data_IF_263003544936
#
_entry.id   IF_263003544936
#
_cell.length_a   1.000
_cell.length_b   1.000
_cell.length_c   1.000
_cell.angle_alpha   90.00
_cell.angle_beta   90.00
_cell.angle_gamma   90.00
#
_symmetry.space_group_name_H-M   'P 1'
#
loop_
_entity.id
_entity.type
_entity.pdbx_description
1 polymer ?
#
# COMPACT_ATOMS: atom_id res chain seq x y z
N UNK A 1 -67.74 9.21 -89.42
CA UNK A 1 -66.53 8.64 -89.27
C UNK A 1 -66.51 7.99 -87.84
N UNK A 2 -66.54 6.34 -87.60
CA UNK A 2 -66.94 5.88 -85.81
C UNK A 2 -65.18 5.67 -85.50
N UNK A 3 -65.08 5.68 -84.34
CA UNK A 3 -63.91 5.65 -83.73
C UNK A 3 -64.13 4.15 -83.27
N UNK A 4 -63.35 3.31 -84.16
CA UNK A 4 -62.83 1.97 -83.73
C UNK A 4 -62.26 1.96 -82.25
N UNK A 5 -62.75 1.36 -81.19
CA UNK A 5 -62.15 1.12 -79.87
C UNK A 5 -61.59 -0.02 -79.87
N UNK A 6 -59.90 0.00 -80.07
CA UNK A 6 -59.21 -0.61 -80.07
C UNK A 6 -59.21 -1.34 -78.15
N UNK A 7 -60.19 -2.07 -77.66
CA UNK A 7 -60.42 -2.88 -76.78
C UNK A 7 -59.36 -3.62 -75.83
N UNK A 8 -58.60 -4.13 -76.63
CA UNK A 8 -56.99 -5.08 -76.29
C UNK A 8 -55.64 -4.10 -76.51
N UNK A 9 -55.68 -2.89 -77.14
CA UNK A 9 -54.99 -1.78 -76.50
C UNK A 9 -55.68 -1.24 -75.14
N UNK A 10 -56.72 -1.06 -74.79
CA UNK A 10 -56.97 -0.42 -73.55
C UNK A 10 -56.84 -1.40 -72.26
N UNK A 11 -56.78 -2.99 -72.88
CA UNK A 11 -56.74 -3.97 -71.87
C UNK A 11 -55.55 -4.38 -71.63
N UNK A 12 -54.17 -4.08 -72.32
CA UNK A 12 -53.17 -3.97 -72.46
C UNK A 12 -52.41 -3.04 -71.69
N UNK A 13 -53.10 -1.46 -71.96
CA UNK A 13 -52.41 -0.43 -71.44
C UNK A 13 -52.81 -0.50 -69.72
N UNK A 14 -54.34 -0.81 -69.13
CA UNK A 14 -54.78 -1.05 -68.14
C UNK A 14 -53.29 -1.90 -67.25
N UNK A 15 -53.76 -3.28 -68.16
CA UNK A 15 -52.71 -4.44 -67.37
C UNK A 15 -51.50 -3.92 -67.30
N UNK A 16 -50.43 -3.10 -67.71
CA UNK A 16 -49.31 -2.49 -67.97
C UNK A 16 -49.10 -1.64 -66.63
N UNK A 17 -50.22 -0.75 -66.77
CA UNK A 17 -50.20 0.25 -65.53
C UNK A 17 -50.66 -0.70 -64.28
N UNK A 18 -51.04 -1.40 -64.07
CA UNK A 18 -51.46 -2.68 -63.19
C UNK A 18 -50.01 -3.05 -62.91
N UNK A 19 -49.07 -3.39 -63.57
CA UNK A 19 -47.81 -4.13 -63.00
C UNK A 19 -46.70 -3.07 -63.09
N UNK A 20 -46.56 -1.48 -63.62
CA UNK A 20 -46.33 -0.51 -63.04
C UNK A 20 -46.46 -0.28 -61.35
N UNK A 21 -48.10 -0.47 -60.96
CA UNK A 21 -48.23 0.23 -59.71
C UNK A 21 -47.57 -1.36 -58.84
N UNK A 22 -47.39 -2.56 -59.29
CA UNK A 22 -47.47 -3.09 -58.20
C UNK A 22 -45.91 -3.15 -58.06
N UNK A 23 -44.86 -3.03 -58.99
CA UNK A 23 -43.32 -2.77 -59.17
C UNK A 23 -43.20 -1.35 -58.46
N UNK A 24 -44.29 -0.24 -58.85
CA UNK A 24 -43.13 0.75 -57.46
C UNK A 24 -43.37 0.70 -56.49
N UNK A 25 -44.67 -0.15 -56.42
CA UNK A 25 -44.92 -0.50 -54.82
C UNK A 25 -44.14 -1.15 -53.88
N UNK A 26 -43.56 -2.49 -55.06
CA UNK A 26 -42.45 -3.22 -53.77
C UNK A 26 -41.08 -2.50 -53.92
N UNK A 27 -40.96 -1.44 -55.05
CA UNK A 27 -39.65 -0.85 -54.90
C UNK A 27 -39.87 -0.10 -54.04
N UNK A 28 -40.73 1.20 -53.97
CA UNK A 28 -40.72 1.93 -52.59
C UNK A 28 -40.76 1.66 -51.04
N UNK A 29 -41.58 0.02 -51.17
CA UNK A 29 -41.30 -0.70 -49.77
C UNK A 29 -40.53 -0.86 -49.73
N UNK A 30 -39.15 -1.29 -50.78
CA UNK A 30 -37.78 -1.98 -50.44
C UNK A 30 -36.98 -0.77 -50.21
N UNK A 31 -36.87 0.39 -50.79
CA UNK A 31 -36.33 1.84 -50.03
C UNK A 31 -36.29 2.57 -49.33
N UNK A 32 -38.09 2.96 -48.71
CA UNK A 32 -38.44 2.77 -47.43
C UNK A 32 -37.80 2.20 -46.08
N UNK A 33 -37.30 0.70 -46.44
CA UNK A 33 -37.18 -0.65 -45.53
C UNK A 33 -35.45 -0.51 -44.94
N UNK A 34 -34.80 0.43 -46.07
CA UNK A 34 -33.11 0.62 -46.05
C UNK A 34 -32.54 1.62 -45.77
N UNK A 35 -33.91 2.60 -45.28
CA UNK A 35 -33.37 3.72 -44.36
C UNK A 35 -33.79 3.66 -43.02
N UNK A 36 -34.24 2.48 -42.56
CA UNK A 36 -34.50 2.09 -40.78
C UNK A 36 -33.63 1.57 -40.38
N UNK A 37 -32.82 1.22 -41.02
CA UNK A 37 -32.15 -0.16 -39.91
C UNK A 37 -30.25 0.59 -41.21
N UNK A 38 -29.55 0.60 -40.00
CA UNK A 38 -27.99 0.46 -40.54
C UNK A 38 -27.28 -0.61 -39.54
N UNK A 39 -26.17 -1.09 -40.71
CA UNK A 39 -25.46 -2.07 -40.53
C UNK A 39 -23.71 -1.76 -39.56
N UNK A 40 -23.85 -2.66 -38.24
CA UNK A 40 -21.97 -2.32 -37.71
C UNK A 40 -21.88 -3.64 -37.71
N UNK A 41 -20.50 -3.44 -37.71
CA UNK A 41 -19.79 -4.36 -37.23
C UNK A 41 -19.31 -5.02 -35.13
N UNK A 42 -19.43 -5.61 -34.89
CA UNK A 42 -19.04 -5.72 -33.37
C UNK A 42 -17.78 -6.89 -33.20
N UNK A 43 -16.56 -6.39 -33.00
CA UNK A 43 -15.41 -6.94 -32.97
C UNK A 43 -15.37 -7.58 -31.63
N UNK A 44 -15.38 -9.05 -31.36
CA UNK A 44 -15.07 -9.60 -29.93
C UNK A 44 -14.02 -10.04 -29.87
N UNK A 45 -13.28 -9.53 -29.10
CA UNK A 45 -11.51 -10.46 -28.41
C UNK A 45 -11.78 -11.88 -28.12
N UNK A 46 -12.45 -12.32 -27.71
CA UNK A 46 -13.20 -13.35 -26.92
C UNK A 46 -14.53 -14.26 -26.99
N UNK A 47 -14.03 -15.42 -26.98
CA UNK A 47 -15.24 -16.47 -27.36
C UNK A 47 -16.40 -15.99 -26.97
N UNK A 48 -17.12 -15.62 -28.01
CA UNK A 48 -18.82 -15.14 -27.89
C UNK A 48 -19.76 -16.61 -27.94
N UNK A 49 -20.09 -17.02 -26.96
CA UNK A 49 -20.79 -18.42 -26.59
C UNK A 49 -22.26 -18.02 -26.09
N UNK A 50 -23.27 -18.80 -26.56
CA UNK A 50 -24.69 -18.24 -26.99
C UNK A 50 -25.12 -17.29 -27.44
N UNK A 51 -24.16 -16.67 -28.63
CA UNK A 51 -24.52 -15.78 -29.11
C UNK A 51 -24.62 -16.42 -30.52
N UNK A 52 -25.86 -16.21 -31.46
CA UNK A 52 -26.01 -16.47 -32.52
C UNK A 52 -27.16 -16.04 -33.32
N UNK A 53 -26.95 -16.03 -34.52
CA UNK A 53 -27.79 -15.04 -35.62
C UNK A 53 -29.27 -14.85 -35.42
N UNK A 54 -29.90 -13.76 -35.54
CA UNK A 54 -31.02 -13.04 -34.88
C UNK A 54 -30.97 -13.16 -33.40
N UNK A 55 -30.13 -13.03 -32.55
CA UNK A 55 -29.46 -12.56 -31.21
C UNK A 55 -30.16 -11.34 -30.83
N UNK A 56 -30.56 -10.30 -29.79
CA UNK A 56 -31.00 -9.22 -29.62
C UNK A 56 -29.74 -8.48 -29.24
N UNK A 57 -29.93 -7.30 -29.63
CA UNK A 57 -28.82 -6.57 -29.54
C UNK A 57 -30.00 -5.24 -29.06
N UNK A 58 -29.50 -4.95 -27.93
CA UNK A 58 -30.15 -3.85 -26.81
C UNK A 58 -28.86 -2.72 -26.74
N UNK A 59 -29.76 -1.45 -27.08
CA UNK A 59 -28.89 -0.13 -26.52
C UNK A 59 -29.56 0.48 -25.34
N UNK A 60 -28.54 0.29 -24.11
CA UNK A 60 -28.72 0.33 -23.00
C UNK A 60 -29.95 0.21 -21.91
N UNK A 61 -30.34 -1.41 -21.99
CA UNK A 61 -31.37 -2.23 -22.12
C UNK A 61 -32.70 -1.95 -23.21
N UNK A 62 -32.52 -1.76 -24.42
CA UNK A 62 -33.57 -1.50 -24.63
C UNK A 62 -33.25 -2.05 -25.85
N UNK A 63 -34.53 -3.03 -26.72
CA UNK A 63 -34.11 -4.02 -27.86
C UNK A 63 -33.96 -2.72 -28.87
N UNK A 64 -33.18 -2.90 -29.73
CA UNK A 64 -32.91 -1.69 -30.74
C UNK A 64 -32.12 -2.34 -32.15
N UNK A 65 -31.92 -3.79 -31.82
CA UNK A 65 -31.51 -4.60 -33.04
C UNK A 65 -31.58 -6.19 -32.91
N UNK A 66 -31.00 -6.22 -33.96
CA UNK A 66 -30.38 -7.93 -33.92
C UNK A 66 -29.49 -8.06 -34.42
N UNK A 67 -28.61 -9.96 -34.27
CA UNK A 67 -27.22 -9.97 -34.72
C UNK A 67 -27.82 -10.38 -36.10
N UNK A 68 -27.35 -10.26 -37.35
CA UNK A 68 -27.74 -10.63 -38.69
C UNK A 68 -26.82 -11.98 -39.05
N UNK A 69 -25.26 -11.68 -38.75
CA UNK A 69 -24.45 -12.85 -39.14
C UNK A 69 -23.19 -12.57 -38.11
N UNK A 70 -22.44 -13.99 -38.27
CA UNK A 70 -21.56 -14.18 -37.05
C UNK A 70 -20.54 -14.85 -37.85
N UNK A 71 -18.89 -14.07 -38.17
CA UNK A 71 -18.32 -14.48 -38.67
C UNK A 71 -16.94 -14.93 -37.97
N UNK A 72 -16.02 -15.63 -37.90
CA UNK A 72 -14.58 -15.35 -37.42
C UNK A 72 -13.91 -14.23 -38.20
N UNK A 73 -12.56 -13.81 -37.10
CA UNK A 73 -11.65 -12.82 -37.99
C UNK A 73 -10.91 -13.33 -38.53
N UNK A 74 -10.45 -13.09 -40.03
CA UNK A 74 -9.69 -14.18 -41.17
C UNK A 74 -7.86 -13.83 -40.47
N UNK A 75 -7.76 -13.38 -39.82
CA UNK A 75 -6.33 -12.53 -39.22
C UNK A 75 -6.14 -13.48 -37.63
N UNK A 76 -7.22 -13.63 -37.24
CA UNK A 76 -7.17 -14.41 -35.91
C UNK A 76 -8.28 -14.84 -35.22
N UNK A 77 -8.38 -16.28 -35.56
CA UNK A 77 -9.62 -17.52 -35.04
C UNK A 77 -10.02 -16.94 -34.23
N UNK A 78 -9.50 -16.67 -32.92
CA UNK A 78 -9.77 -16.03 -31.33
C UNK A 78 -10.58 -14.98 -31.65
N UNK A 79 -10.69 -14.44 -32.54
CA UNK A 79 -11.55 -13.28 -32.74
C UNK A 79 -12.77 -13.27 -33.17
N UNK A 80 -14.22 -12.69 -32.93
CA UNK A 80 -15.62 -13.31 -33.79
C UNK A 80 -16.35 -11.23 -33.94
N UNK A 81 -16.49 -11.46 -35.44
CA UNK A 81 -16.98 -10.42 -35.98
C UNK A 81 -18.41 -10.54 -35.97
N UNK A 82 -19.29 -9.48 -35.50
CA UNK A 82 -20.61 -9.76 -35.28
C UNK A 82 -21.17 -8.59 -36.09
N UNK A 83 -21.72 -9.12 -37.12
CA UNK A 83 -22.91 -8.13 -38.09
C UNK A 83 -24.11 -8.07 -37.32
N UNK A 84 -24.20 -6.53 -36.56
CA UNK A 84 -25.55 -6.18 -36.64
C UNK A 84 -26.57 -5.12 -37.14
N UNK A 85 -27.79 -5.46 -37.10
CA UNK A 85 -28.49 -4.21 -37.71
C UNK A 85 -28.96 -3.69 -36.51
N UNK A 86 -29.24 -2.79 -36.43
CA UNK A 86 -29.74 -1.79 -35.58
C UNK A 86 -30.81 -0.21 -36.26
N UNK A 87 -31.42 0.54 -35.41
CA UNK A 87 -32.11 1.18 -35.82
C UNK A 87 -31.18 2.61 -36.42
N UNK A 88 -32.14 3.13 -37.18
CA UNK A 88 -31.12 4.17 -38.27
C UNK A 88 -31.10 4.81 -36.46
N UNK A 89 -32.27 5.41 -36.42
CA UNK A 89 -32.50 6.34 -34.89
C UNK A 89 -31.60 6.47 -33.79
N UNK A 90 -30.85 4.93 -33.51
CA UNK A 90 -30.22 4.52 -32.90
C UNK A 90 -29.02 5.59 -32.21
N UNK A 91 -28.78 6.30 -30.94
CA UNK A 91 -27.59 7.58 -30.86
C UNK A 91 -26.15 7.03 -30.92
N UNK A 92 -25.54 6.29 -32.11
CA UNK A 92 -24.66 5.87 -31.15
C UNK A 92 -23.32 6.95 -31.83
N UNK A 93 -22.48 6.95 -30.76
CA UNK A 93 -21.25 7.68 -30.80
C UNK A 93 -20.08 6.93 -30.68
N UNK A 94 -18.95 7.58 -30.89
CA UNK A 94 -17.47 6.96 -31.14
C UNK A 94 -16.99 6.45 -29.81
N UNK A 95 -17.57 6.86 -28.43
CA UNK A 95 -17.24 5.86 -27.39
C UNK A 95 -18.51 5.20 -26.95
N UNK A 96 -19.34 4.80 -27.90
CA UNK A 96 -20.18 3.85 -27.51
C UNK A 96 -19.66 2.26 -27.65
N UNK A 97 -19.67 1.38 -26.65
CA UNK A 97 -19.19 0.37 -25.88
C UNK A 97 -19.76 -0.93 -26.31
N UNK A 98 -19.82 -1.81 -26.70
CA UNK A 98 -20.32 -3.09 -26.78
C UNK A 98 -20.08 -4.44 -25.31
N UNK A 99 -20.95 -4.72 -25.33
CA UNK A 99 -20.58 -5.79 -24.56
C UNK A 99 -21.41 -7.19 -24.65
N UNK A 100 -21.14 -8.22 -24.41
CA UNK A 100 -21.47 -9.40 -24.25
C UNK A 100 -22.41 -9.91 -22.70
N UNK A 101 -23.63 -9.79 -22.63
CA UNK A 101 -24.67 -10.10 -21.60
C UNK A 101 -25.08 -11.48 -22.06
N UNK A 102 -24.91 -12.42 -20.81
CA UNK A 102 -25.97 -13.24 -20.64
C UNK A 102 -27.65 -12.80 -20.00
N UNK A 103 -28.42 -13.30 -20.85
CA UNK A 103 -29.75 -13.35 -20.17
C UNK A 103 -30.28 -14.16 -19.97
N UNK A 104 -30.71 -14.35 -18.28
CA UNK A 104 -31.64 -15.53 -17.40
C UNK A 104 -30.94 -16.69 -17.36
N UNK A 105 -30.97 -18.11 -17.17
CA UNK A 105 -30.52 -19.30 -16.92
C UNK A 105 -30.36 -20.08 -17.97
N UNK A 106 -30.80 -19.20 -19.29
CA UNK A 106 -30.95 -20.42 -20.25
C UNK A 106 -29.89 -20.28 -20.90
N UNK A 107 -28.77 -19.37 -20.39
CA UNK A 107 -27.16 -19.41 -20.89
C UNK A 107 -27.57 -18.67 -22.60
N UNK A 108 -28.43 -18.04 -22.74
CA UNK A 108 -28.56 -16.47 -24.46
C UNK A 108 -27.79 -15.63 -23.85
N UNK A 109 -26.90 -15.53 -25.11
CA UNK A 109 -26.34 -14.34 -25.27
C UNK A 109 -26.75 -13.28 -26.05
N UNK A 110 -26.41 -11.73 -25.25
CA UNK A 110 -27.45 -10.82 -26.14
C UNK A 110 -25.69 -9.70 -26.00
N UNK A 111 -26.01 -8.99 -27.11
CA UNK A 111 -25.44 -7.89 -27.22
C UNK A 111 -25.90 -6.56 -26.55
N UNK A 112 -25.27 -6.09 -25.58
CA UNK A 112 -25.67 -4.53 -25.05
C UNK A 112 -24.65 -3.40 -25.28
N UNK A 113 -25.32 -2.66 -26.16
CA UNK A 113 -24.44 -1.34 -26.28
C UNK A 113 -24.94 -0.39 -25.58
N UNK A 114 -23.61 -0.04 -24.66
CA UNK A 114 -24.03 1.21 -23.23
C UNK A 114 -23.19 2.62 -24.69
N UNK A 115 -24.23 3.37 -24.44
CA UNK A 115 -24.31 4.96 -25.36
C UNK A 115 -22.63 5.61 -24.89
N UNK A 116 -22.48 6.47 -25.33
CA UNK A 116 -21.52 7.43 -25.46
C UNK A 116 -21.90 8.58 -25.18
N UNK A 117 -21.06 9.60 -24.20
CA UNK A 117 -21.14 10.86 -23.82
C UNK A 117 -21.88 11.82 -24.90
N UNK A 118 -23.07 12.69 -24.34
CA UNK A 118 -23.16 13.54 -25.06
C UNK A 118 -22.75 14.08 -25.85
N UNK A 119 -21.50 15.21 -25.76
CA UNK A 119 -20.89 15.66 -26.56
C UNK A 119 -20.00 14.88 -27.89
N UNK A 120 -19.89 13.60 -28.02
CA UNK A 120 -19.34 12.75 -28.55
C UNK A 120 -19.56 12.76 -29.97
N UNK A 121 -18.82 12.94 -31.23
CA UNK A 121 -18.78 12.75 -31.94
C UNK A 121 -19.89 11.23 -32.54
N UNK A 122 -20.75 12.00 -33.57
CA UNK A 122 -21.40 10.61 -34.17
C UNK A 122 -20.71 9.63 -34.64
N UNK A 123 -20.76 7.63 -34.27
CA UNK A 123 -20.04 6.88 -35.14
C UNK A 123 -20.07 6.78 -36.61
N UNK A 124 -18.88 6.76 -37.12
CA UNK A 124 -19.26 6.69 -38.69
C UNK A 124 -17.94 5.76 -38.76
N UNK A 125 -17.99 5.65 -40.19
CA UNK A 125 -16.85 4.08 -40.74
C UNK A 125 -15.97 5.30 -41.30
N UNK A 126 -14.23 4.44 -40.66
CA UNK A 126 -13.12 5.49 -41.21
C UNK A 126 -12.96 5.13 -42.37
N UNK A 127 -12.14 5.46 -42.90
CA UNK A 127 -11.78 5.88 -44.19
C UNK A 127 -11.07 4.51 -44.94
N UNK A 128 -12.11 4.00 -45.94
CA UNK A 128 -11.50 2.38 -45.63
C UNK A 128 -12.32 1.28 -45.63
N UNK A 129 -13.20 1.30 -44.52
CA UNK A 129 -14.14 0.66 -43.99
C UNK A 129 -15.46 0.34 -44.29
N UNK A 130 -16.55 -0.43 -45.07
CA UNK A 130 -17.66 0.02 -45.83
C UNK A 130 -18.31 0.03 -44.48
N UNK A 131 -18.63 0.00 -42.85
CA UNK A 131 -19.19 -0.13 -42.07
C UNK A 131 -18.89 0.44 -41.06
N UNK A 132 -19.46 0.95 -39.92
CA UNK A 132 -18.56 1.24 -38.56
C UNK A 132 -18.57 0.21 -37.56
N UNK A 133 -17.04 -0.08 -36.94
CA UNK A 133 -17.14 -1.40 -36.12
C UNK A 133 -16.67 -0.64 -34.69
N UNK A 134 -17.24 -1.25 -33.41
CA UNK A 134 -17.43 -1.18 -32.35
C UNK A 134 -16.13 -2.62 -31.65
N UNK A 135 -15.46 -1.98 -30.88
CA UNK A 135 -14.55 -2.98 -30.39
C UNK A 135 -15.58 -3.60 -29.09
N UNK A 136 -15.76 -4.82 -28.76
CA UNK A 136 -16.22 -5.57 -27.14
C UNK A 136 -15.77 -5.22 -26.44
N UNK A 137 -15.87 -4.59 -25.20
CA UNK A 137 -15.09 -4.95 -23.81
C UNK A 137 -15.57 -6.30 -23.28
N UNK A 138 -14.60 -6.66 -22.38
CA UNK A 138 -15.03 -8.30 -21.53
C UNK A 138 -15.20 -7.85 -20.48
N UNK A 139 -16.36 -9.04 -20.63
CA UNK A 139 -17.60 -8.97 -19.47
C UNK A 139 -16.73 -9.25 -18.06
N UNK A 140 -17.71 -9.06 -17.30
CA UNK A 140 -17.19 -8.79 -16.27
C UNK A 140 -17.64 -10.40 -15.42
N UNK A 141 -18.27 -10.89 -15.78
CA UNK A 141 -18.19 -12.06 -15.47
C UNK A 141 -17.05 -13.45 -15.80
N UNK A 142 -17.00 -13.21 -16.90
CA UNK A 142 -15.80 -13.89 -17.64
C UNK A 142 -14.22 -13.58 -16.60
N UNK A 143 -14.22 -12.59 -16.69
CA UNK A 143 -13.03 -11.83 -15.39
C UNK A 143 -13.29 -12.27 -13.81
N UNK A 144 -14.31 -12.90 -13.22
CA UNK A 144 -14.26 -13.19 -12.06
C UNK A 144 -14.38 -14.63 -12.28
N UNK A 145 -14.55 -15.44 -12.78
CA UNK A 145 -14.41 -17.26 -13.08
C UNK A 145 -12.71 -16.64 -13.41
N UNK A 146 -11.91 -16.03 -14.81
CA UNK A 146 -10.54 -16.58 -14.36
C UNK A 146 -9.70 -15.81 -12.91
N UNK A 147 -10.16 -14.98 -12.44
CA UNK A 147 -10.03 -14.29 -11.23
C UNK A 147 -9.82 -15.33 -10.25
N UNK A 148 -10.90 -16.35 -9.90
CA UNK A 148 -11.38 -17.03 -8.85
C UNK A 148 -10.09 -18.22 -9.16
N UNK A 149 -9.50 -18.87 -10.40
CA UNK A 149 -8.56 -19.66 -10.36
C UNK A 149 -7.67 -19.12 -9.55
N UNK A 150 -6.66 -17.92 -9.75
CA UNK A 150 -5.40 -17.30 -9.10
C UNK A 150 -5.83 -17.18 -7.48
N UNK A 151 -7.20 -16.88 -7.13
CA UNK A 151 -7.74 -16.80 -5.80
C UNK A 151 -7.11 -17.87 -5.05
N UNK A 152 -7.98 -19.15 -5.43
CA UNK A 152 -7.39 -20.64 -4.67
C UNK A 152 -5.86 -20.68 -5.35
N UNK A 153 -5.17 -20.45 -5.70
CA UNK A 153 -3.78 -20.79 -6.18
C UNK A 153 -2.98 -19.73 -5.25
N UNK A 154 -3.46 -18.56 -4.69
CA UNK A 154 -2.62 -17.61 -4.16
C UNK A 154 -2.77 -17.53 -2.51
N UNK A 155 -4.18 -18.49 -2.06
CA UNK A 155 -4.81 -18.97 -0.64
C UNK A 155 -3.68 -19.73 -0.61
N UNK A 156 -3.42 -20.91 -1.29
CA UNK A 156 -2.62 -22.14 -1.03
C UNK A 156 -1.44 -21.78 -0.92
N UNK A 157 -1.00 -20.79 -1.59
CA UNK A 157 0.46 -20.58 -1.23
C UNK A 157 0.70 -19.52 0.10
N UNK A 158 -0.17 -18.51 0.94
CA UNK A 158 -0.36 -18.03 1.68
C UNK A 158 0.07 -19.17 3.10
N UNK A 159 -1.27 -20.29 2.78
CA UNK A 159 -1.17 -21.23 4.01
C UNK A 159 0.33 -21.95 3.67
N UNK A 160 1.03 -22.40 3.03
CA UNK A 160 2.17 -22.94 3.16
C UNK A 160 3.25 -22.13 3.84
N UNK A 161 3.16 -21.12 3.01
CA UNK A 161 3.97 -20.00 4.16
C UNK A 161 3.74 -19.57 5.22
N UNK A 162 2.36 -19.47 5.99
CA UNK A 162 1.83 -19.81 7.07
C UNK A 162 2.63 -21.10 7.99
N UNK A 163 1.98 -22.53 7.31
CA UNK A 163 2.28 -23.44 7.99
C UNK A 163 4.34 -23.65 8.17
N UNK A 164 5.14 -23.11 6.95
CA UNK A 164 6.32 -22.97 7.29
C UNK A 164 6.73 -21.91 8.37
N UNK A 165 6.25 -21.02 8.72
CA UNK A 165 6.39 -20.00 9.83
C UNK A 165 6.23 -20.11 10.97
N UNK A 166 4.99 -21.34 11.46
CA UNK A 166 4.58 -21.98 12.03
C UNK A 166 5.32 -23.51 12.57
N UNK A 167 6.22 -23.84 11.60
CA UNK A 167 7.10 -24.76 11.75
C UNK A 167 8.25 -24.92 13.21
N UNK A 168 8.47 -25.92 14.11
CA UNK A 168 9.19 -26.30 14.73
C UNK A 168 10.26 -25.77 15.07
N UNK A 169 10.98 -25.55 13.82
CA UNK A 169 12.01 -24.95 13.76
C UNK A 169 12.00 -23.30 13.92
N UNK A 170 11.11 -22.71 13.78
CA UNK A 170 10.67 -21.00 13.56
C UNK A 170 10.42 -20.95 15.48
N UNK A 171 9.53 -22.06 15.82
CA UNK A 171 9.60 -21.60 16.97
C UNK A 171 10.68 -21.61 18.06
N UNK A 172 11.83 -22.97 18.13
CA UNK A 172 12.84 -22.96 18.54
C UNK A 172 13.58 -21.71 18.55
N UNK A 173 13.55 -21.10 17.44
CA UNK A 173 14.77 -20.25 17.17
C UNK A 173 13.71 -18.48 18.14
N UNK A 174 12.63 -18.46 17.68
CA UNK A 174 11.95 -17.44 18.96
C UNK A 174 11.82 -17.95 20.21
N UNK A 175 12.17 -18.94 20.64
CA UNK A 175 12.59 -19.12 21.80
C UNK A 175 13.52 -19.20 22.36
N UNK A 176 14.81 -19.44 21.19
CA UNK A 176 15.97 -19.38 21.56
C UNK A 176 16.51 -17.63 22.16
N UNK A 177 16.25 -17.04 21.19
CA UNK A 177 16.16 -15.13 20.86
C UNK A 177 15.60 -15.16 22.16
N UNK A 178 14.35 -15.24 22.55
CA UNK A 178 14.03 -14.71 24.13
C UNK A 178 14.48 -15.44 25.36
N UNK A 179 15.45 -16.48 25.52
CA UNK A 179 15.74 -17.08 26.77
C UNK A 179 17.09 -16.13 26.51
N UNK A 180 17.88 -15.74 25.41
CA UNK A 180 19.18 -14.93 25.31
C UNK A 180 18.39 -13.08 25.45
N UNK A 181 17.46 -12.52 25.36
CA UNK A 181 16.68 -11.46 25.32
C UNK A 181 16.84 -11.61 27.24
N UNK A 182 16.41 -12.55 27.96
CA UNK A 182 16.04 -12.89 29.22
C UNK A 182 17.69 -12.76 30.21
N UNK A 183 18.21 -13.50 29.51
CA UNK A 183 20.08 -13.71 30.16
C UNK A 183 20.49 -12.25 30.39
N UNK A 184 20.13 -11.44 29.12
CA UNK A 184 20.90 -10.36 29.10
C UNK A 184 20.34 -9.00 30.20
N UNK A 185 18.70 -9.23 30.00
CA UNK A 185 18.02 -8.17 31.12
C UNK A 185 18.91 -8.78 32.37
N UNK A 186 18.84 -9.98 32.47
CA UNK A 186 19.03 -10.78 33.79
C UNK A 186 20.71 -10.20 33.94
N UNK A 187 21.43 -9.53 33.41
CA UNK A 187 22.94 -9.63 33.29
C UNK A 187 22.63 -8.19 33.49
N UNK A 188 21.88 -7.29 32.97
CA UNK A 188 21.94 -5.59 32.80
C UNK A 188 21.60 -5.71 34.13
N UNK A 189 20.31 -6.40 34.94
CA UNK A 189 19.73 -6.13 36.11
C UNK A 189 20.13 -6.51 37.22
N UNK A 190 21.34 -7.33 36.86
CA UNK A 190 22.06 -7.50 38.13
C UNK A 190 23.76 -6.50 38.23
N UNK A 191 24.28 -5.90 37.20
CA UNK A 191 25.05 -5.37 37.14
C UNK A 191 25.02 -3.82 37.66
N UNK A 192 23.43 -3.49 37.33
CA UNK A 192 22.71 -1.79 37.79
C UNK A 192 23.33 -1.50 39.37
N UNK A 193 23.21 -2.66 40.13
CA UNK A 193 24.15 -2.18 41.67
C UNK A 193 25.28 -1.98 41.68
N UNK A 194 26.18 -2.46 40.92
CA UNK A 194 27.61 -2.28 40.79
C UNK A 194 28.22 -0.96 40.26
N UNK A 195 27.12 -0.37 39.27
CA UNK A 195 27.14 0.64 38.38
C UNK A 195 27.01 1.44 39.61
N UNK A 196 25.53 1.73 40.16
CA UNK A 196 25.60 2.31 41.38
C UNK A 196 26.27 2.76 42.50
N UNK A 197 26.93 1.31 42.95
CA UNK A 197 28.03 1.38 44.00
C UNK A 197 29.24 2.53 43.47
N UNK A 198 29.81 2.38 42.32
CA UNK A 198 30.91 3.17 41.46
C UNK A 198 30.93 4.42 41.72
N UNK A 199 29.95 4.69 41.04
CA UNK A 199 28.95 5.99 40.89
C UNK A 199 28.62 7.48 42.12
N UNK A 200 28.35 6.48 43.47
CA UNK A 200 28.03 6.64 45.00
C UNK A 200 29.29 7.30 45.18
N UNK A 201 30.22 5.98 45.13
CA UNK A 201 31.95 6.15 45.86
C UNK A 201 32.64 7.45 45.29
N UNK A 202 32.82 7.28 44.10
CA UNK A 202 32.85 8.52 43.23
C UNK A 202 32.39 10.23 43.47
N UNK A 203 31.26 9.77 43.70
CA UNK A 203 30.90 11.21 44.15
C UNK A 203 31.13 11.40 45.88
N UNK A 204 31.22 10.46 46.52
CA UNK A 204 31.73 10.70 47.88
C UNK A 204 33.38 10.62 47.97
N UNK A 205 34.27 10.29 47.49
CA UNK A 205 35.32 11.04 46.76
C UNK A 205 35.50 12.69 46.39
N UNK A 206 34.83 12.65 45.49
CA UNK A 206 34.81 14.21 44.90
C UNK A 206 34.64 15.15 46.20
N UNK A 207 33.57 14.29 46.56
CA UNK A 207 32.77 15.83 48.09
C UNK A 207 34.11 15.90 48.70
N UNK A 208 34.73 14.70 49.42
CA UNK A 208 35.94 14.73 50.39
C UNK A 208 36.98 15.52 50.06
N UNK A 209 37.18 15.56 48.65
CA UNK A 209 38.22 16.34 47.94
C UNK A 209 38.14 18.06 47.97
N UNK A 210 36.77 18.53 48.53
CA UNK A 210 36.77 20.20 48.52
C UNK A 210 36.97 20.57 49.26
N UNK A 211 36.70 20.32 50.89
CA UNK A 211 37.14 20.57 51.85
C UNK A 211 39.02 20.70 51.99
N UNK A 212 39.49 19.45 51.60
CA UNK A 212 40.84 18.86 51.44
C UNK A 212 41.50 20.35 50.79
N UNK A 213 41.35 20.85 49.75
CA UNK A 213 41.60 21.79 49.10
C UNK A 213 41.13 22.68 49.69
N UNK A 214 40.73 23.07 49.88
CA UNK A 214 40.33 24.35 50.94
C UNK A 214 41.27 24.32 51.77
N UNK A 215 41.18 23.52 52.49
CA UNK A 215 42.51 23.56 53.64
C UNK A 215 43.74 23.37 52.79
N UNK A 216 44.03 22.97 51.72
CA UNK A 216 45.37 23.18 51.41
C UNK A 216 45.83 24.68 50.61
N UNK A 217 44.41 25.13 50.17
CA UNK A 217 44.80 26.74 49.93
C UNK A 217 44.86 27.81 51.03
N UNK A 218 44.32 27.23 52.22
CA UNK A 218 44.46 28.01 53.31
C UNK A 218 45.72 28.03 53.95
N UNK A 219 46.17 26.68 53.30
CA UNK A 219 47.73 26.71 54.49
C UNK A 219 48.78 27.16 53.31
N UNK A 220 48.71 27.37 51.93
CA UNK A 220 49.27 27.84 50.91
C UNK A 220 49.07 29.57 51.13
N UNK A 221 48.18 29.87 51.52
CA UNK A 221 47.73 31.10 51.83
C UNK A 221 48.65 31.51 53.23
N UNK A 222 48.48 31.00 54.53
CA UNK A 222 49.24 30.96 55.43
C UNK A 222 50.88 31.17 55.51
N UNK A 223 50.95 30.71 54.75
CA UNK A 223 52.72 30.18 54.22
C UNK A 223 53.34 31.59 53.82
N UNK A 224 52.32 31.89 52.47
CA UNK A 224 53.03 33.08 51.96
C UNK A 224 52.97 34.27 52.46
N UNK A 225 51.84 34.50 53.60
CA UNK A 225 51.97 35.45 54.53
C UNK A 225 52.82 35.40 55.57
N UNK A 226 53.28 34.47 56.29
CA UNK A 226 54.54 34.28 56.81
C UNK A 226 55.89 34.97 56.36
N UNK A 227 55.62 34.60 54.90
CA UNK A 227 56.99 34.55 54.43
C UNK A 227 56.94 36.36 54.08
N UNK A 228 55.96 37.08 53.65
CA UNK A 228 56.15 38.42 53.65
C UNK A 228 56.01 39.20 54.81
N UNK A 229 55.78 38.90 56.11
CA UNK A 229 56.04 38.84 57.23
C UNK A 229 57.32 39.53 57.74
N UNK A 230 58.09 38.64 57.24
CA UNK A 230 60.00 37.81 57.48
C UNK A 230 60.42 39.34 57.22
N UNK A 231 61.40 39.47 58.65
CA UNK A 231 62.17 41.13 57.75
C UNK A 231 63.42 41.02 56.45
N UNK A 232 63.09 41.79 55.38
CA UNK A 232 63.87 41.60 54.45
C UNK A 232 65.56 41.22 55.01
N UNK A 233 66.11 41.47 56.27
CA UNK A 233 67.23 40.93 56.46
C UNK A 233 67.37 39.24 56.50
N UNK A 234 66.38 39.02 57.08
CA UNK A 234 66.58 37.10 56.52
C UNK A 234 66.85 36.84 55.23
N UNK A 235 65.84 37.10 54.05
CA UNK A 235 66.07 37.34 52.99
C UNK A 235 67.46 37.27 52.15
N UNK A 236 68.23 38.97 52.69
CA UNK A 236 69.18 38.86 52.33
C UNK A 236 70.39 37.77 52.68
N UNK A 237 70.15 37.69 53.81
CA UNK A 237 70.99 36.48 54.66
C UNK A 237 71.16 34.94 54.07
N UNK A 238 69.89 34.67 53.75
CA UNK A 238 69.85 32.88 53.20
C UNK A 238 69.41 33.05 51.41
N UNK A 239 69.44 33.48 50.74
CA UNK A 239 69.19 33.47 49.26
C UNK A 239 68.42 32.43 48.86
N UNK A 240 69.29 31.76 48.85
CA UNK A 240 69.13 29.84 48.34
C UNK A 240 67.28 29.73 48.99
N UNK A 241 67.40 29.62 50.41
CA UNK A 241 66.21 29.14 51.00
C UNK A 241 64.75 29.80 50.52
N UNK A 242 65.29 31.13 50.18
CA UNK A 242 63.95 31.67 50.10
C UNK A 242 63.88 31.75 48.40
N UNK A 243 64.83 31.25 47.55
CA UNK A 243 64.39 30.36 46.17
C UNK A 243 63.43 29.22 46.40
N UNK A 244 64.67 28.16 47.17
CA UNK A 244 63.71 27.28 46.92
C UNK A 244 62.10 27.07 47.54
N UNK A 245 61.90 27.85 48.54
CA UNK A 245 60.59 27.85 49.18
C UNK A 245 59.91 28.79 48.37
N UNK A 246 60.32 29.90 47.38
CA UNK A 246 59.18 30.23 46.31
C UNK A 246 59.04 29.47 44.85
N UNK A 247 59.71 28.37 44.61
CA UNK A 247 59.85 27.47 43.27
C UNK A 247 58.82 26.57 44.41
N UNK A 248 58.84 25.69 46.07
CA UNK A 248 58.23 25.09 46.54
C UNK A 248 56.44 25.74 46.31
N UNK A 249 56.32 27.11 46.40
CA UNK A 249 55.22 27.60 46.50
C UNK A 249 54.36 28.05 45.04
N UNK A 250 55.38 27.73 43.83
CA UNK A 250 54.65 27.93 42.95
C UNK A 250 54.75 26.36 42.41
N UNK A 251 55.46 25.49 42.80
CA UNK A 251 54.52 24.14 42.91
C UNK A 251 53.10 23.77 43.22
N UNK A 252 53.17 23.96 44.45
CA UNK A 252 52.08 23.96 45.58
C UNK A 252 50.94 24.46 44.24
N UNK A 253 51.22 25.59 43.84
CA UNK A 253 50.32 26.46 43.22
C UNK A 253 49.27 25.53 42.26
N UNK A 254 50.65 25.41 41.17
CA UNK A 254 50.01 24.35 40.02
C UNK A 254 49.53 23.18 40.56
N UNK A 255 49.95 22.48 41.30
CA UNK A 255 49.21 21.25 41.69
C UNK A 255 47.77 21.56 42.64
N UNK A 256 47.28 22.65 43.12
CA UNK A 256 46.08 23.12 43.40
C UNK A 256 45.23 23.46 42.00
N UNK A 257 45.48 23.92 41.02
CA UNK A 257 45.09 24.18 39.94
C UNK A 257 44.77 23.40 39.09
N UNK A 258 45.71 21.85 38.94
CA UNK A 258 45.66 20.83 38.55
C UNK A 258 44.64 19.99 39.34
N UNK A 259 44.73 20.17 40.60
CA UNK A 259 43.40 19.32 41.59
C UNK A 259 42.55 19.93 41.00
N UNK A 260 42.04 21.50 41.23
CA UNK A 260 40.58 21.87 40.83
C UNK A 260 40.36 21.26 39.69
N UNK A 261 40.94 21.38 38.27
CA UNK A 261 40.71 21.15 37.27
C UNK A 261 40.39 19.80 36.82
N UNK A 262 40.73 18.59 38.10
CA UNK A 262 40.67 16.96 38.02
C UNK A 262 39.12 17.17 38.89
N UNK A 263 38.65 17.53 39.81
CA UNK A 263 37.71 18.15 40.66
C UNK A 263 36.58 18.78 39.60
N UNK A 264 36.55 19.23 39.04
CA UNK A 264 35.88 19.78 38.04
C UNK A 264 35.62 18.89 36.67
N UNK A 265 36.65 18.16 36.40
CA UNK A 265 36.11 17.18 35.20
C UNK A 265 35.63 15.96 35.76
N UNK A 266 35.75 15.29 37.10
CA UNK A 266 35.04 14.25 37.52
C UNK A 266 33.71 14.58 37.55
N UNK A 267 33.24 15.92 38.61
CA UNK A 267 31.86 16.26 39.07
C UNK A 267 31.19 16.23 37.38
N UNK A 268 31.90 16.79 36.14
CA UNK A 268 31.49 16.87 34.54
C UNK A 268 30.83 15.39 34.40
N UNK A 269 32.22 14.64 34.99
CA UNK A 269 31.87 13.55 34.59
C UNK A 269 30.69 12.33 34.72
N UNK A 270 30.61 12.54 36.23
CA UNK A 270 30.02 11.94 37.03
C UNK A 270 28.28 12.54 36.76
N UNK A 271 28.16 13.94 36.75
CA UNK A 271 26.80 14.59 36.17
C UNK A 271 26.21 14.12 34.65
N UNK A 272 27.31 13.89 33.72
CA UNK A 272 27.44 13.43 32.57
C UNK A 272 26.74 12.28 32.14
N UNK A 273 27.48 11.02 33.52
CA UNK A 273 26.85 9.75 33.39
C UNK A 273 25.20 9.38 33.86
N UNK A 274 24.80 9.81 34.90
CA UNK A 274 23.71 10.25 35.21
C UNK A 274 22.73 11.05 34.54
N UNK A 275 22.73 11.53 33.42
CA UNK A 275 21.84 12.29 32.59
C UNK A 275 22.00 11.82 31.02
N UNK A 276 23.72 11.01 30.47
CA UNK A 276 23.11 10.34 29.36
C UNK A 276 23.14 8.91 29.30
N UNK A 277 23.58 8.41 30.72
CA UNK A 277 23.39 6.75 30.60
C UNK A 277 22.31 6.72 31.71
N UNK A 278 22.13 6.92 33.02
CA UNK A 278 21.50 6.27 33.63
C UNK A 278 19.53 6.93 33.68
N UNK A 279 19.86 7.99 33.29
CA UNK A 279 18.14 8.94 32.88
C UNK A 279 17.53 7.84 31.26
N UNK A 280 17.82 7.63 30.63
CA UNK A 280 17.14 7.00 29.83
C UNK A 280 17.07 5.36 29.83
N UNK A 281 18.36 5.11 31.12
CA UNK A 281 17.92 3.47 31.04
C UNK A 281 16.69 2.99 31.66
N UNK A 282 16.12 3.99 32.48
CA UNK A 282 14.87 3.45 33.50
C UNK A 282 13.92 3.21 32.75
N UNK A 283 13.77 4.10 31.71
CA UNK A 283 12.24 4.00 31.11
C UNK A 283 12.54 2.70 29.37
N UNK A 284 13.76 2.46 29.24
CA UNK A 284 14.26 1.86 28.46
C UNK A 284 13.55 0.22 29.01
N UNK A 285 13.84 -0.02 30.39
CA UNK A 285 14.03 -1.40 30.89
C UNK A 285 12.84 -1.21 31.26
N UNK A 286 11.81 -0.75 31.26
CA UNK A 286 10.33 -0.72 31.36
C UNK A 286 9.87 -0.61 30.45
N UNK A 287 10.14 -0.43 29.22
CA UNK A 287 9.59 -0.47 27.78
C UNK A 287 9.93 -1.73 27.40
N UNK A 288 11.26 -1.94 27.59
CA UNK A 288 11.68 -3.90 27.50
C UNK A 288 11.02 -4.66 28.31
N UNK A 289 11.05 -5.06 29.69
CA UNK A 289 9.97 -5.49 30.51
C UNK A 289 8.47 -5.45 29.81
N UNK A 290 7.82 -4.56 29.46
CA UNK A 290 6.49 -4.73 29.30
C UNK A 290 6.22 -5.09 27.52
N UNK A 291 7.21 -5.32 26.74
CA UNK A 291 7.79 -5.86 25.11
C UNK A 291 7.67 -6.86 25.76
N UNK A 292 8.36 -7.69 26.75
CA UNK A 292 8.17 -9.43 27.37
C UNK A 292 7.50 -10.00 27.78
N UNK A 293 6.12 -8.97 28.49
CA UNK A 293 5.54 -9.32 28.86
C UNK A 293 4.21 -9.56 27.63
N UNK A 294 4.07 -8.88 26.57
CA UNK A 294 3.20 -8.95 25.52
C UNK A 294 3.76 -10.00 24.68
N UNK A 295 5.07 -10.15 24.72
CA UNK A 295 5.93 -11.40 23.65
C UNK A 295 5.14 -12.83 24.44
N UNK A 296 5.36 -12.54 25.58
CA UNK A 296 4.99 -14.20 26.73
C UNK A 296 3.74 -14.05 26.27
N UNK A 297 2.89 -12.95 27.14
CA UNK A 297 1.22 -13.27 26.91
C UNK A 297 0.79 -13.83 25.38
N UNK A 298 1.62 -13.28 24.12
CA UNK A 298 1.12 -13.59 22.83
C UNK A 298 1.97 -14.94 22.70
N UNK A 299 2.91 -15.68 23.08
CA UNK A 299 3.50 -16.67 22.83
C UNK A 299 2.49 -17.61 23.74
N UNK A 300 2.09 -17.39 25.02
CA UNK A 300 0.79 -18.34 25.90
C UNK A 300 -0.56 -18.71 25.22
N UNK A 301 -1.18 -17.62 24.26
CA UNK A 301 -2.43 -17.41 23.69
C UNK A 301 -2.07 -17.90 22.42
N UNK A 302 -0.58 -18.16 21.42
CA UNK A 302 -0.49 -19.24 20.45
C UNK A 302 -0.18 -20.43 21.02
N UNK A 303 0.17 -20.94 22.18
CA UNK A 303 0.49 -22.05 22.81
C UNK A 303 -1.01 -22.67 22.58
N UNK A 304 -2.00 -21.87 23.87
CA UNK A 304 -3.28 -22.36 23.74
C UNK A 304 -4.11 -22.65 22.78
N UNK A 305 -4.26 -21.80 21.81
CA UNK A 305 -4.72 -21.61 20.61
C UNK A 305 -4.44 -21.50 19.45
N UNK A 306 -3.78 -22.25 18.75
CA UNK A 306 -2.89 -22.18 17.74
C UNK A 306 -4.09 -21.80 16.12
N UNK A 307 -4.81 -22.76 16.31
CA UNK A 307 -5.89 -22.90 15.33
C UNK A 307 -6.75 -21.54 15.21
N UNK A 308 -7.22 -20.67 16.40
CA UNK A 308 -8.04 -19.32 15.86
C UNK A 308 -6.99 -18.26 15.61
N UNK A 309 -6.12 -18.68 15.75
CA UNK A 309 -5.09 -17.19 15.03
C UNK A 309 -5.04 -17.64 13.53
N UNK A 310 -4.47 -19.02 13.54
CA UNK A 310 -4.43 -18.83 11.64
C UNK A 310 -6.08 -19.00 11.05
N UNK A 311 -7.18 -19.14 11.62
CA UNK A 311 -8.58 -18.98 10.95
C UNK A 311 -9.46 -18.05 11.16
N UNK A 312 -9.13 -16.97 11.89
CA UNK A 312 -9.54 -15.27 12.06
C UNK A 312 -10.78 -15.80 12.72
N UNK A 313 -10.70 -16.51 13.88
CA UNK A 313 -12.45 -16.90 14.59
C UNK A 313 -12.55 -16.52 16.15
N UNK A 314 -12.34 -15.50 16.76
CA UNK A 314 -12.76 -14.73 18.01
C UNK A 314 -13.98 -14.42 17.68
N UNK A 315 -15.28 -15.57 17.58
CA UNK A 315 -16.69 -14.66 17.03
C UNK A 315 -17.06 -14.54 19.10
N UNK A 316 -16.54 -12.69 18.64
CA UNK A 316 -17.49 -11.96 20.18
C UNK A 316 -18.69 -13.28 20.99
N UNK A 317 -18.33 -13.39 22.49
CA UNK A 317 -19.90 -14.24 22.54
C UNK A 317 -20.52 -12.88 22.98
N UNK A 318 -21.89 -13.29 22.15
CA UNK A 318 -22.92 -12.18 22.23
C UNK A 318 -23.73 -12.38 24.08
N UNK A 319 -23.27 -11.43 24.50
CA UNK A 319 -23.51 -11.30 25.83
C UNK A 319 -25.19 -10.93 25.47
N UNK A 320 -26.04 -11.99 26.91
CA UNK A 320 -27.46 -12.00 26.73
C UNK A 320 -27.79 -11.52 27.89
N UNK A 321 -28.14 -10.28 28.43
CA UNK A 321 -28.70 -9.88 29.44
C UNK A 321 -30.20 -10.61 29.86
N UNK A 322 -30.28 -11.32 31.05
CA UNK A 322 -31.56 -11.82 31.73
C UNK A 322 -32.18 -10.73 32.77
#
# INVERSE_FOLDING_TARGET
MEPRANHVLIGAFTLLGAILLVFGGLWSARWASDQAWQQIEVHFLQPVSGLSDGSVVQYNGINMGSVRDLNLSPDDPGRVIAVIRIQAEAPLREDTTARLSVSGLTGVSTIQLRGGSADSPPLKAEAGQDVPIIIAEESGLQRLIETSEDIASTASQVMLRLLEFLSEENAERVSTTLDNIDRFTQVLGGEGERIGEIVANLHRGSQDLVPLMADLRRVVTDIADAFEQLEPSLVETFPEAGEELRDAMAKLAEASERIDGMVARNEAAVAGFGDEVLTPMGPAVQEFRRLIDELSALTEKIERNPAGFLLGGEKAEEYRPQ
#
